data_IF_870076388869
#
_entry.id   IF_870076388869
#
_cell.length_a   1.000
_cell.length_b   1.000
_cell.length_c   1.000
_cell.angle_alpha   90.00
_cell.angle_beta   90.00
_cell.angle_gamma   90.00
#
_symmetry.space_group_name_H-M   'P 1'
#
loop_
_entity.id
_entity.type
_entity.pdbx_description
1 polymer ?
#
# COMPACT_ATOMS: atom_id res chain seq x y z
N UNK A 1 -13.35 -0.61 -8.98
CA UNK A 1 -12.35 1.10 -7.97
C UNK A 1 -12.29 1.78 -9.61
N UNK A 2 -12.07 2.96 -9.83
CA UNK A 2 -11.23 3.29 -10.66
C UNK A 2 -10.23 3.21 -10.24
N UNK A 3 -9.07 3.18 -11.11
CA UNK A 3 -7.61 3.18 -11.22
C UNK A 3 -7.32 3.76 -11.80
N UNK A 4 -5.92 5.61 -11.53
CA UNK A 4 -5.55 6.33 -12.29
C UNK A 4 -3.84 6.54 -12.20
N UNK A 5 -3.09 6.42 -12.80
CA UNK A 5 -1.87 6.35 -12.81
C UNK A 5 -1.35 7.77 -12.33
N UNK A 6 -0.56 8.23 -11.24
CA UNK A 6 -0.29 9.43 -10.89
C UNK A 6 1.53 9.99 -11.23
N UNK A 7 1.94 8.58 -11.14
CA UNK A 7 3.78 9.04 -11.30
C UNK A 7 4.32 7.89 -11.04
N UNK A 8 5.46 7.62 -11.13
CA UNK A 8 6.50 6.88 -10.73
C UNK A 8 7.83 7.54 -10.72
N UNK A 9 8.17 7.41 -9.17
CA UNK A 9 9.65 8.09 -8.55
C UNK A 9 10.75 6.66 -8.48
N UNK A 10 11.81 7.26 -7.39
CA UNK A 10 12.96 6.21 -6.94
C UNK A 10 11.98 5.43 -5.83
N UNK A 11 10.81 5.89 -4.94
CA UNK A 11 9.75 5.11 -4.11
C UNK A 11 8.72 3.62 -4.48
N UNK A 12 8.42 4.04 -5.68
CA UNK A 12 7.37 3.35 -6.76
C UNK A 12 6.44 4.05 -7.73
N UNK A 13 5.61 3.19 -8.19
CA UNK A 13 4.77 3.95 -8.63
C UNK A 13 3.20 4.37 -7.69
N UNK A 14 2.44 5.02 -8.06
CA UNK A 14 1.78 6.19 -7.21
C UNK A 14 0.34 6.11 -8.09
N UNK A 15 -0.55 5.68 -7.50
CA UNK A 15 -2.29 5.47 -8.19
C UNK A 15 -3.43 6.28 -7.47
N UNK A 16 -4.03 7.33 -7.84
CA UNK A 16 -5.71 7.45 -7.35
C UNK A 16 -6.36 5.51 -7.63
N UNK A 17 -7.07 5.00 -6.69
CA UNK A 17 -8.02 3.99 -6.55
C UNK A 17 -8.85 4.57 -5.49
N UNK A 18 -9.50 5.28 -6.14
CA UNK A 18 -11.40 5.28 -5.48
C UNK A 18 -10.85 6.77 -4.68
N UNK A 19 -10.81 6.86 -3.26
CA UNK A 19 -10.88 7.67 -2.56
C UNK A 19 -8.93 7.88 -1.85
N UNK A 20 -8.58 6.23 -2.55
CA UNK A 20 -7.44 6.56 -1.66
C UNK A 20 -6.19 6.72 -2.48
N UNK A 21 -4.94 6.87 -2.14
CA UNK A 21 -3.53 7.00 -3.15
C UNK A 21 -3.10 5.70 -2.65
N UNK A 22 -2.63 5.37 -3.46
CA UNK A 22 -1.96 3.38 -3.73
C UNK A 22 -0.33 3.77 -3.77
N UNK A 23 0.73 3.19 -3.32
CA UNK A 23 1.91 2.86 -3.43
C UNK A 23 2.11 1.74 -4.07
N UNK A 24 3.04 1.05 -5.17
CA UNK A 24 3.72 0.01 -5.42
C UNK A 24 4.97 0.14 -5.18
N UNK A 25 6.11 -0.66 -4.69
CA UNK A 25 7.08 -0.57 -4.81
C UNK A 25 7.59 -2.22 -4.68
N UNK A 26 9.05 -2.32 -5.01
CA UNK A 26 9.56 -3.02 -4.66
C UNK A 26 10.74 -3.39 -3.41
N UNK A 27 10.68 -3.89 -2.15
CA UNK A 27 11.96 -3.59 -1.01
C UNK A 27 12.45 -5.12 -1.30
N UNK A 28 14.24 -5.24 -1.95
CA UNK A 28 14.55 -6.45 -1.56
C UNK A 28 13.88 -7.47 -2.40
N UNK A 29 13.55 -7.47 -3.80
CA UNK A 29 12.96 -7.89 -4.59
C UNK A 29 11.46 -8.86 -4.28
N UNK A 30 10.94 -8.14 -2.76
CA UNK A 30 9.54 -8.54 -2.24
C UNK A 30 8.24 -7.37 -2.32
N UNK A 31 7.46 -7.58 -3.03
CA UNK A 31 6.16 -6.68 -3.21
C UNK A 31 5.84 -5.40 -2.13
N UNK A 32 5.85 -4.48 -1.54
CA UNK A 32 5.66 -3.80 -1.21
C UNK A 32 4.54 -2.46 -1.26
N UNK A 33 3.37 -2.34 -0.58
CA UNK A 33 1.87 -1.95 -1.24
C UNK A 33 1.82 -1.44 0.08
N UNK A 34 1.82 0.20 -0.28
CA UNK A 34 1.24 1.55 0.99
C UNK A 34 -0.16 2.06 0.26
N UNK A 35 -1.05 2.49 0.95
CA UNK A 35 -2.26 3.05 0.72
C UNK A 35 -2.72 4.57 2.07
N UNK A 36 -2.89 5.12 1.92
CA UNK A 36 -3.19 6.21 2.41
C UNK A 36 -4.60 7.21 1.96
N UNK A 37 -5.12 7.50 2.93
CA UNK A 37 -6.45 8.78 2.62
C UNK A 37 -6.08 9.71 3.63
N UNK A 38 -6.67 11.28 3.16
CA UNK A 38 -6.80 11.85 3.04
C UNK A 38 -7.17 12.48 4.68
N UNK A 39 -8.13 12.33 4.57
CA UNK A 39 -8.75 12.69 6.22
C UNK A 39 -9.30 11.56 7.07
N UNK A 40 -9.52 10.13 6.97
CA UNK A 40 -9.44 9.25 7.61
C UNK A 40 -8.60 7.86 7.17
N UNK A 41 -8.46 6.69 8.00
CA UNK A 41 -7.73 5.53 7.66
C UNK A 41 -8.67 4.98 6.27
N UNK A 42 -7.58 4.36 5.82
CA UNK A 42 -8.30 3.53 4.27
C UNK A 42 -9.37 2.06 5.29
N UNK A 43 -10.45 1.61 4.32
CA UNK A 43 -11.34 0.81 4.99
C UNK A 43 -10.31 -0.54 5.29
N UNK A 44 -10.75 -1.41 5.45
CA UNK A 44 -10.52 -3.10 5.16
C UNK A 44 -10.82 -3.31 3.83
N UNK A 45 -12.02 -2.59 2.88
CA UNK A 45 -12.27 -3.22 2.01
C UNK A 45 -11.62 -2.60 0.89
N UNK A 46 -11.11 -1.33 1.02
CA UNK A 46 -10.34 -0.89 -0.06
C UNK A 46 -9.38 -0.96 0.06
N UNK A 47 -8.20 -1.75 1.42
CA UNK A 47 -6.97 -1.87 1.09
C UNK A 47 -7.05 -3.61 0.86
N UNK A 48 -7.85 -4.29 1.02
CA UNK A 48 -8.16 -5.78 0.49
C UNK A 48 -8.47 -5.56 -1.02
N UNK A 49 -9.07 -4.76 -1.59
CA UNK A 49 -9.64 -4.08 -3.21
C UNK A 49 -8.21 -3.81 -4.00
N UNK A 50 -7.52 -2.84 -3.30
CA UNK A 50 -6.15 -2.44 -3.48
C UNK A 50 -5.21 -3.97 -3.73
N UNK A 51 -4.53 -4.71 -2.60
CA UNK A 51 -4.18 -5.29 -2.69
C UNK A 51 -4.49 -6.32 -4.02
N UNK A 52 -6.18 -7.21 -4.04
CA UNK A 52 -5.97 -7.83 -5.32
C UNK A 52 -6.06 -7.12 -6.66
N UNK A 53 -5.68 -6.01 -6.84
CA UNK A 53 -6.10 -5.36 -7.72
C UNK A 53 -4.30 -5.14 -8.70
N UNK A 54 -3.25 -4.77 -7.29
CA UNK A 54 -2.14 -4.02 -8.02
C UNK A 54 -1.16 -5.27 -7.51
N UNK A 55 -1.29 -6.37 -6.59
CA UNK A 55 -0.01 -7.40 -6.51
C UNK A 55 -0.84 -8.74 -7.29
N UNK A 56 0.30 -9.50 -8.15
CA UNK A 56 -0.31 -10.67 -8.27
C UNK A 56 -1.12 -11.94 -7.07
N UNK A 57 -1.98 -12.43 -7.56
CA UNK A 57 -3.32 -13.00 -6.78
C UNK A 57 -1.92 -14.22 -5.91
N UNK A 58 -0.94 -14.96 -6.88
CA UNK A 58 -0.06 -15.58 -6.05
C UNK A 58 1.15 -15.70 -4.83
N UNK A 59 0.76 -14.13 -4.63
CA UNK A 59 1.44 -13.90 -3.63
C UNK A 59 1.10 -13.42 -2.47
N UNK A 60 1.23 -14.27 -1.57
CA UNK A 60 0.67 -13.51 0.36
C UNK A 60 1.23 -12.40 0.91
N UNK A 61 0.78 -11.59 1.01
CA UNK A 61 0.64 -10.24 1.21
C UNK A 61 0.44 -10.21 3.04
N UNK A 62 1.13 -9.08 3.56
CA UNK A 62 0.49 -8.80 5.24
C UNK A 62 0.82 -7.82 5.87
N UNK A 63 -0.23 -7.52 6.67
CA UNK A 63 0.06 -5.77 7.66
C UNK A 63 1.00 -6.38 8.65
N UNK A 64 2.15 -5.96 8.96
CA UNK A 64 2.55 -6.12 10.54
C UNK A 64 2.63 -5.08 10.96
N UNK A 65 2.67 -5.72 12.69
CA UNK A 65 2.80 -4.62 13.73
C UNK A 65 4.44 -5.35 14.81
N UNK A 66 5.57 -5.02 13.70
CA UNK A 66 6.95 -4.99 14.55
C UNK A 66 7.29 -4.24 15.57
N UNK A 67 8.21 -4.95 16.24
CA UNK A 67 8.62 -4.44 17.36
C UNK A 67 8.31 -2.62 17.77
N UNK A 68 8.11 -2.48 18.93
CA UNK A 68 7.70 -0.71 18.94
C UNK A 68 8.76 0.22 18.43
N UNK A 69 10.10 -0.26 19.22
CA UNK A 69 11.13 0.54 18.24
C UNK A 69 11.58 0.28 17.04
N UNK A 70 10.69 -0.59 16.53
CA UNK A 70 11.30 -0.87 14.72
C UNK A 70 10.16 -0.16 13.89
N UNK A 71 8.72 0.17 14.74
CA UNK A 71 7.20 0.28 14.13
C UNK A 71 7.82 2.22 13.55
N UNK A 72 7.48 1.92 12.39
CA UNK A 72 7.73 3.57 11.58
C UNK A 72 6.68 3.28 10.26
N UNK A 73 5.97 4.75 10.89
CA UNK A 73 5.23 5.09 10.00
C UNK A 73 4.89 6.68 9.84
N UNK A 74 5.48 7.35 8.77
CA UNK A 74 5.36 8.68 8.93
C UNK A 74 4.30 9.12 8.20
N UNK A 75 3.73 8.80 7.42
CA UNK A 75 2.79 9.55 7.04
C UNK A 75 1.35 9.07 7.10
N UNK A 76 0.15 10.28 7.46
CA UNK A 76 -1.10 10.41 8.22
C UNK A 76 -1.97 9.11 7.12
N UNK A 77 -2.50 8.68 8.10
CA UNK A 77 -3.39 7.59 7.66
C UNK A 77 -2.91 6.55 6.88
N UNK A 78 -1.56 6.02 6.76
CA UNK A 78 -1.09 5.41 5.69
C UNK A 78 -1.01 3.67 6.50
N UNK A 79 -1.26 2.88 5.65
CA UNK A 79 -0.92 1.12 6.20
C UNK A 79 0.03 0.38 4.95
N UNK A 80 0.68 -0.36 5.36
CA UNK A 80 2.12 -0.91 4.20
C UNK A 80 1.23 -2.05 4.55
N UNK A 81 1.75 -2.97 3.09
CA UNK A 81 1.58 -4.66 2.91
C UNK A 81 2.42 -4.62 2.64
N UNK A 82 2.79 -5.81 2.86
CA UNK A 82 4.21 -6.46 2.47
C UNK A 82 4.23 -7.92 2.25
N UNK A 83 4.91 -8.14 1.46
CA UNK A 83 5.24 -9.86 1.03
C UNK A 83 5.92 -10.84 1.80
N UNK A 84 5.56 -11.96 2.52
CA UNK A 84 5.80 -12.87 3.29
C UNK A 84 7.00 -13.78 2.30
#
# INVERSE_FOLDING_TARGET
MQKKFIRSDSIGEWWDFGECIVCIAKELNKWHLSISHSSRYPTYDEIKSARYEFIKDSVTMAMFFPPKAEFVNLHKNCFHLYEI
#
